data_IF_525031341342
#
_entry.id   IF_525031341342
#
_cell.length_a   1.000
_cell.length_b   1.000
_cell.length_c   1.000
_cell.angle_alpha   90.00
_cell.angle_beta   90.00
_cell.angle_gamma   90.00
#
_symmetry.space_group_name_H-M   'P 1'
#
loop_
_entity.id
_entity.type
_entity.pdbx_description
1 polymer ?
#
# COMPACT_ATOMS: atom_id res chain seq x y z
N UNK A 1 0.64 1.32 -33.94
CA UNK A 1 -0.77 2.07 -33.35
C UNK A 1 -1.66 1.52 -34.05
N UNK A 2 -2.62 0.71 -33.24
CA UNK A 2 -4.46 0.59 -34.41
C UNK A 2 -5.08 1.70 -34.42
N UNK A 3 -6.21 1.96 -34.97
CA UNK A 3 -7.28 2.98 -34.81
C UNK A 3 -7.90 2.80 -33.64
N UNK A 4 -8.23 1.61 -33.30
CA UNK A 4 -9.04 1.65 -31.84
C UNK A 4 -7.72 1.86 -30.97
N UNK A 5 -6.64 1.44 -30.85
CA UNK A 5 -5.73 1.75 -29.29
C UNK A 5 -5.73 3.21 -29.43
N UNK A 6 -5.64 3.80 -30.62
CA UNK A 6 -5.80 5.14 -30.08
C UNK A 6 -6.66 6.08 -29.72
N UNK A 7 -7.87 5.42 -29.82
CA UNK A 7 -8.65 6.30 -29.05
C UNK A 7 -8.98 5.67 -28.20
N UNK A 8 -8.77 4.38 -27.27
CA UNK A 8 -8.77 4.16 -26.32
C UNK A 8 -7.46 5.25 -25.37
N UNK A 9 -6.58 5.60 -26.14
CA UNK A 9 -5.70 6.24 -25.43
C UNK A 9 -6.25 7.68 -24.91
N UNK A 10 -6.40 8.06 -26.22
CA UNK A 10 -6.74 9.54 -26.20
C UNK A 10 -8.10 9.62 -25.04
N UNK A 11 -9.31 8.50 -25.42
CA UNK A 11 -10.04 8.39 -23.92
C UNK A 11 -9.34 8.68 -22.49
N UNK A 12 -8.84 7.55 -22.29
CA UNK A 12 -7.86 7.34 -21.52
C UNK A 12 -6.97 9.00 -20.70
N UNK A 13 -6.39 9.77 -21.75
CA UNK A 13 -5.84 11.00 -21.25
C UNK A 13 -6.80 11.90 -20.68
N UNK A 14 -7.94 11.88 -21.59
CA UNK A 14 -9.38 12.83 -21.47
C UNK A 14 -9.88 12.40 -19.74
N UNK A 15 -9.70 11.04 -19.63
CA UNK A 15 -9.54 11.14 -18.31
C UNK A 15 -9.02 11.49 -17.08
N UNK A 16 -7.91 11.24 -17.42
CA UNK A 16 -6.48 12.09 -16.65
C UNK A 16 -6.74 13.43 -16.66
N UNK A 17 -7.46 14.27 -17.34
CA UNK A 17 -7.36 15.19 -17.60
C UNK A 17 -6.55 16.33 -17.79
N UNK A 18 -5.52 15.36 -18.86
CA UNK A 18 -4.22 15.83 -19.45
C UNK A 18 -4.72 17.06 -20.81
N UNK A 19 -3.62 18.22 -20.48
CA UNK A 19 -3.64 18.63 -22.08
C UNK A 19 -3.52 18.05 -23.13
N UNK A 20 -4.19 18.46 -24.15
CA UNK A 20 -4.21 17.88 -25.60
C UNK A 20 -2.60 17.77 -25.98
N UNK A 21 -2.09 16.73 -26.70
CA UNK A 21 -0.71 16.31 -27.06
C UNK A 21 0.47 17.19 -25.90
N UNK A 22 -0.16 17.04 -24.53
CA UNK A 22 1.22 16.98 -23.29
C UNK A 22 1.80 15.56 -23.12
N UNK A 23 0.96 14.41 -23.54
CA UNK A 23 2.10 13.40 -23.59
C UNK A 23 2.01 12.67 -25.12
N UNK A 24 3.22 12.25 -25.43
CA UNK A 24 3.27 11.37 -27.28
C UNK A 24 2.33 10.02 -26.54
N UNK A 25 1.53 10.02 -27.36
CA UNK A 25 0.62 8.37 -27.39
C UNK A 25 1.18 7.34 -27.24
N UNK A 26 2.60 7.18 -28.21
CA UNK A 26 3.25 5.88 -27.90
C UNK A 26 4.36 5.74 -26.24
N UNK A 27 4.17 7.08 -26.09
CA UNK A 27 4.88 6.90 -24.56
C UNK A 27 3.60 6.09 -23.54
N UNK A 28 2.61 6.98 -23.74
CA UNK A 28 1.65 6.18 -23.24
C UNK A 28 1.13 4.82 -23.35
N UNK A 29 1.16 4.45 -24.53
CA UNK A 29 0.78 3.32 -24.75
C UNK A 29 2.20 2.33 -24.11
N UNK A 30 3.73 2.61 -24.40
CA UNK A 30 4.16 1.75 -23.45
C UNK A 30 4.31 1.89 -22.03
N UNK A 31 3.55 3.04 -21.28
CA UNK A 31 3.49 2.59 -19.42
C UNK A 31 2.27 1.69 -19.36
N UNK A 32 1.23 1.70 -20.80
CA UNK A 32 0.04 0.73 -20.00
C UNK A 32 0.38 -0.78 -20.64
N UNK A 33 2.24 -0.78 -20.82
CA UNK A 33 2.80 -2.33 -21.73
C UNK A 33 2.98 -2.83 -20.31
N UNK A 34 2.93 -4.05 -20.09
CA UNK A 34 3.57 -4.79 -18.91
C UNK A 34 4.24 -5.75 -19.18
N UNK A 35 5.35 -6.10 -18.42
CA UNK A 35 6.24 -6.98 -18.55
C UNK A 35 6.29 -8.34 -19.45
N UNK A 36 4.93 -9.17 -19.10
CA UNK A 36 4.37 -10.28 -19.34
C UNK A 36 4.26 -10.18 -20.88
N UNK A 37 3.39 -8.96 -21.29
CA UNK A 37 3.30 -8.45 -22.62
C UNK A 37 4.54 -8.56 -23.58
N UNK A 38 5.64 -7.80 -23.08
CA UNK A 38 6.89 -8.02 -23.72
C UNK A 38 7.98 -7.81 -23.08
N UNK A 39 9.32 -9.04 -23.39
CA UNK A 39 10.51 -8.43 -22.89
C UNK A 39 11.56 -7.06 -23.20
N UNK A 40 10.94 -6.70 -24.01
CA UNK A 40 11.68 -5.26 -24.75
C UNK A 40 11.07 -4.29 -24.98
N UNK A 41 10.28 -4.50 -24.84
CA UNK A 41 9.10 -2.99 -24.94
C UNK A 41 7.70 -3.22 -23.92
N UNK A 42 8.50 -2.81 -22.84
CA UNK A 42 7.71 -2.63 -21.55
C UNK A 42 7.67 -1.33 -20.72
N UNK A 43 7.02 -1.33 -19.36
CA UNK A 43 7.06 -0.55 -18.41
C UNK A 43 7.81 -0.43 -17.62
N UNK A 44 8.15 -1.26 -17.45
CA UNK A 44 9.75 -1.60 -16.30
C UNK A 44 10.68 0.06 -16.03
N UNK A 45 10.82 0.28 -17.32
CA UNK A 45 11.83 1.59 -17.09
C UNK A 45 11.03 3.04 -16.37
N UNK A 46 9.95 2.73 -17.03
CA UNK A 46 8.62 4.19 -16.43
C UNK A 46 8.22 3.83 -15.10
N UNK A 47 8.09 3.07 -14.64
CA UNK A 47 7.74 2.21 -13.42
C UNK A 47 9.10 3.42 -12.47
N UNK A 48 10.01 2.27 -12.81
CA UNK A 48 11.47 3.18 -11.86
C UNK A 48 11.63 4.78 -12.20
N UNK A 49 11.13 4.99 -12.77
CA UNK A 49 11.34 6.97 -12.96
C UNK A 49 10.29 7.54 -12.34
N UNK A 50 9.04 6.66 -12.62
CA UNK A 50 7.64 7.10 -11.88
C UNK A 50 7.49 7.11 -10.70
N UNK A 51 7.88 5.90 -9.95
CA UNK A 51 8.04 5.46 -8.51
C UNK A 51 9.04 6.83 -7.68
N UNK A 52 10.04 7.45 -8.48
CA UNK A 52 10.71 8.32 -8.02
C UNK A 52 9.72 9.76 -8.11
N UNK A 53 9.39 10.60 -9.19
CA UNK A 53 8.31 11.16 -9.16
C UNK A 53 7.04 11.48 -8.05
N UNK A 54 6.84 10.04 -7.93
CA UNK A 54 5.45 9.74 -6.97
C UNK A 54 5.88 9.96 -5.46
N UNK A 55 7.09 9.59 -5.25
CA UNK A 55 7.23 9.88 -4.09
C UNK A 55 7.62 11.19 -3.79
N UNK A 56 8.28 12.04 -4.75
CA UNK A 56 8.90 12.96 -4.42
C UNK A 56 7.36 14.30 -4.53
N UNK A 57 6.35 13.78 -5.81
CA UNK A 57 5.35 14.82 -6.14
C UNK A 57 4.35 14.96 -4.12
N UNK A 58 4.55 13.20 -4.04
CA UNK A 58 3.96 13.17 -2.63
C UNK A 58 4.84 14.03 -1.37
N UNK A 59 5.72 13.57 -1.82
CA UNK A 59 6.35 14.78 -0.62
C UNK A 59 6.21 16.10 -0.61
N UNK A 60 6.67 16.74 -1.45
CA UNK A 60 6.05 18.39 -2.01
C UNK A 60 4.76 18.43 -1.82
N UNK A 61 3.70 17.97 -2.09
CA UNK A 61 2.37 17.65 -1.92
C UNK A 61 2.38 18.04 0.23
N UNK A 62 2.46 16.64 0.49
CA UNK A 62 2.53 16.66 2.09
C UNK A 62 3.17 17.71 2.69
N UNK A 63 4.57 18.39 2.35
CA UNK A 63 5.23 19.58 2.96
C UNK A 63 4.15 20.94 2.54
N UNK A 64 3.58 20.84 1.24
CA UNK A 64 2.71 22.14 1.30
C UNK A 64 1.30 22.13 1.93
N UNK A 65 0.63 21.23 1.56
CA UNK A 65 -0.50 21.23 2.28
C UNK A 65 -0.65 20.68 3.45
N UNK A 66 0.07 20.10 4.35
CA UNK A 66 -0.39 19.67 5.86
C UNK A 66 1.45 20.22 6.39
N UNK A 67 1.24 21.45 6.54
CA UNK A 67 2.90 21.87 7.03
C UNK A 67 2.83 21.74 8.67
N UNK A 68 1.77 21.61 8.88
CA UNK A 68 1.49 21.28 10.58
C UNK A 68 2.13 19.61 11.33
N UNK A 69 1.97 18.72 10.05
CA UNK A 69 3.09 17.35 10.20
C UNK A 69 4.30 17.44 10.43
N UNK A 70 4.77 16.41 11.83
CA UNK A 70 6.21 15.89 12.24
C UNK A 70 6.55 15.51 10.96
N UNK A 71 8.14 15.71 10.53
CA UNK A 71 8.72 14.90 9.20
C UNK A 71 8.16 13.20 9.21
N UNK A 72 7.86 12.83 10.69
CA UNK A 72 7.86 11.28 11.09
C UNK A 72 6.49 11.33 10.61
N UNK A 73 5.36 11.94 10.64
CA UNK A 73 4.14 11.62 10.29
C UNK A 73 3.88 11.61 8.70
N UNK A 74 4.75 13.10 8.55
CA UNK A 74 4.79 12.99 6.69
C UNK A 74 5.31 11.82 6.25
N UNK A 75 6.40 11.18 6.63
CA UNK A 75 6.70 10.03 6.12
C UNK A 75 6.21 8.47 6.18
N UNK A 76 5.16 8.90 7.05
CA UNK A 76 4.14 7.85 7.57
C UNK A 76 3.01 7.43 6.34
N UNK A 77 2.68 8.91 6.39
CA UNK A 77 1.32 9.04 5.61
C UNK A 77 1.78 8.68 3.79
N UNK A 78 3.40 9.74 3.55
CA UNK A 78 3.77 9.40 2.22
C UNK A 78 3.82 7.77 2.17
N UNK A 79 4.04 7.07 3.04
CA UNK A 79 4.24 5.19 2.72
C UNK A 79 3.08 4.80 2.36
N UNK A 80 1.87 5.49 2.88
CA UNK A 80 0.71 4.87 2.79
C UNK A 80 0.20 5.67 1.52
N UNK A 81 0.33 6.47 1.00
CA UNK A 81 0.19 7.00 0.06
C UNK A 81 0.65 6.53 -1.46
N UNK A 82 1.73 5.74 -1.55
CA UNK A 82 2.82 5.50 -2.30
C UNK A 82 2.37 4.41 -2.11
N UNK A 83 1.51 3.59 -1.52
CA UNK A 83 2.16 2.15 -1.70
C UNK A 83 1.19 1.58 -2.93
N UNK A 84 1.45 0.01 -2.79
CA UNK A 84 0.43 -0.29 -3.88
C UNK A 84 -0.71 -0.66 -3.74
N UNK A 85 -1.27 -0.72 -2.36
CA UNK A 85 -2.62 -1.00 -2.65
C UNK A 85 -2.60 0.42 -2.67
N UNK A 86 -3.06 1.74 -2.18
CA UNK A 86 -3.32 2.88 -2.40
C UNK A 86 -3.29 3.09 -4.42
N UNK A 87 -2.11 2.59 -4.58
CA UNK A 87 -1.74 2.66 -6.22
C UNK A 87 -2.95 2.30 -6.86
N UNK A 88 -3.24 0.94 -7.00
CA UNK A 88 -3.78 0.23 -7.33
C UNK A 88 -5.38 0.10 -7.31
N UNK A 89 -5.91 0.65 -6.13
CA UNK A 89 -7.40 1.41 -5.73
C UNK A 89 -7.40 2.88 -6.57
N UNK A 90 -6.79 3.96 -7.23
CA UNK A 90 -6.19 4.38 -8.07
C UNK A 90 -6.36 4.06 -9.43
N UNK A 91 -5.62 3.17 -9.97
CA UNK A 91 -5.77 2.79 -11.18
C UNK A 91 -7.22 2.01 -11.25
N UNK A 92 -7.80 1.34 -10.07
CA UNK A 92 -9.29 0.80 -10.40
C UNK A 92 -10.45 1.71 -10.37
N UNK A 93 -9.99 3.46 -9.84
CA UNK A 93 -11.35 4.23 -10.46
C UNK A 93 -11.11 4.79 -11.87
N UNK A 94 -9.84 4.88 -12.20
CA UNK A 94 -9.53 4.77 -13.73
C UNK A 94 -10.33 3.66 -14.47
N UNK A 95 -9.95 2.87 -14.18
CA UNK A 95 -10.47 1.25 -15.06
C UNK A 95 -9.45 1.40 -15.96
N UNK A 96 -7.96 1.12 -15.45
CA UNK A 96 -6.92 1.13 -16.24
C UNK A 96 -6.81 -0.72 -16.55
N UNK A 97 -7.31 -2.02 -16.08
CA UNK A 97 -7.45 -2.56 -16.23
C UNK A 97 -7.56 -3.07 -18.00
N UNK A 98 -8.68 -2.20 -18.53
CA UNK A 98 -9.28 -1.78 -19.81
C UNK A 98 -8.01 -1.92 -20.88
N UNK A 99 -7.25 -0.87 -20.07
CA UNK A 99 -5.96 -0.02 -20.80
C UNK A 99 -4.51 -1.06 -20.67
N UNK A 100 -4.69 -2.01 -20.11
CA UNK A 100 -3.72 -2.54 -19.90
C UNK A 100 -3.12 -3.53 -21.18
N UNK A 101 -1.86 -3.84 -21.54
CA UNK A 101 -1.52 -4.93 -22.31
C UNK A 101 -0.93 -5.74 -22.15
N UNK A 102 -1.51 -7.24 -21.63
CA UNK A 102 -1.22 -8.25 -21.00
C UNK A 102 -1.23 -9.42 -21.82
N UNK A 103 -0.19 -10.25 -21.51
CA UNK A 103 -0.12 -11.53 -22.27
C UNK A 103 -1.49 -12.39 -21.78
N UNK A 104 -1.58 -13.92 -22.05
CA UNK A 104 -3.03 -14.51 -21.67
C UNK A 104 -3.03 -15.30 -20.64
N UNK A 105 -1.46 -15.13 -19.89
CA UNK A 105 -0.82 -15.92 -18.75
C UNK A 105 -1.65 -14.55 -17.90
N UNK A 106 -1.13 -13.57 -17.74
CA UNK A 106 -0.58 -12.58 -16.98
C UNK A 106 -2.33 -12.31 -16.83
N UNK A 107 -3.16 -12.16 -17.98
CA UNK A 107 -4.74 -11.81 -17.63
C UNK A 107 -5.51 -12.43 -17.01
N UNK A 108 -5.41 -13.61 -17.16
CA UNK A 108 -6.01 -14.66 -16.17
C UNK A 108 -5.31 -14.75 -14.18
N UNK A 109 -4.01 -14.23 -14.35
CA UNK A 109 -3.54 -14.12 -13.07
C UNK A 109 -4.53 -13.30 -11.89
N UNK A 110 -5.24 -13.52 -11.57
CA UNK A 110 -6.08 -12.30 -10.28
C UNK A 110 -5.13 -11.90 -9.24
N UNK A 111 -3.88 -12.84 -9.01
CA UNK A 111 -3.59 -12.68 -7.69
C UNK A 111 -2.14 -11.52 -7.85
N UNK A 112 -1.60 -11.49 -8.99
CA UNK A 112 -0.85 -10.44 -9.63
C UNK A 112 -1.53 -9.22 -10.24
N UNK A 113 -3.02 -8.94 -10.04
CA UNK A 113 -3.76 -7.77 -10.66
C UNK A 113 -2.99 -6.44 -10.16
N UNK A 114 -3.49 -6.80 -8.19
CA UNK A 114 -3.20 -5.20 -8.31
C UNK A 114 -1.50 -4.35 -8.31
N UNK A 115 -0.61 -5.27 -7.91
CA UNK A 115 0.72 -5.24 -8.16
C UNK A 115 0.89 -4.73 -9.81
N UNK A 116 0.27 -5.58 -10.90
CA UNK A 116 0.38 -4.35 -11.77
C UNK A 116 -0.54 -3.12 -12.04
N UNK A 117 -1.03 -3.12 -11.61
CA UNK A 117 -2.31 -2.13 -11.54
C UNK A 117 -1.65 -0.84 -10.96
N UNK A 118 -0.74 -1.23 -9.79
CA UNK A 118 0.02 -0.17 -9.29
C UNK A 118 1.14 0.19 -9.86
N UNK A 119 2.00 -1.17 -10.91
CA UNK A 119 3.16 -0.55 -11.25
C UNK A 119 2.85 0.50 -12.93
N UNK A 120 1.67 -0.17 -13.06
CA UNK A 120 1.02 0.86 -14.28
C UNK A 120 1.10 2.33 -14.02
N UNK A 121 0.57 2.49 -12.78
CA UNK A 121 0.43 3.94 -12.26
C UNK A 121 1.86 5.07 -11.99
N UNK A 122 2.49 4.46 -11.63
CA UNK A 122 3.90 4.29 -11.84
C UNK A 122 4.14 4.83 -12.67
N UNK A 123 4.08 3.76 -13.93
CA UNK A 123 5.03 3.78 -15.30
C UNK A 123 3.69 5.13 -15.89
N UNK A 124 2.57 5.43 -15.95
CA UNK A 124 1.85 6.74 -16.22
C UNK A 124 2.52 7.68 -16.14
N UNK A 125 3.01 7.89 -14.56
CA UNK A 125 3.64 9.11 -13.78
C UNK A 125 5.32 9.11 -14.04
N UNK A 126 5.75 8.30 -14.49
CA UNK A 126 7.13 8.67 -15.54
C UNK A 126 7.05 8.93 -16.70
N UNK A 127 5.59 8.35 -17.49
CA UNK A 127 5.45 8.61 -18.64
C UNK A 127 5.08 10.29 -19.02
N UNK A 128 4.43 11.22 -17.16
CA UNK A 128 3.98 12.51 -17.44
C UNK A 128 5.53 12.99 -17.28
N UNK A 129 6.23 12.61 -16.13
CA UNK A 129 7.54 12.89 -15.78
C UNK A 129 8.48 13.46 -17.14
N UNK A 130 8.56 11.97 -18.32
CA UNK A 130 9.72 12.25 -19.29
C UNK A 130 9.17 13.37 -20.51
N UNK A 131 8.08 13.74 -20.31
CA UNK A 131 7.01 14.52 -21.21
C UNK A 131 7.74 16.21 -20.87
N UNK A 132 7.99 16.60 -19.58
CA UNK A 132 7.81 17.98 -19.20
C UNK A 132 9.17 18.05 -18.88
N UNK A 133 10.28 16.74 -17.95
CA UNK A 133 11.42 16.83 -17.01
C UNK A 133 10.96 17.30 -15.78
N UNK A 134 10.03 17.34 -15.25
CA UNK A 134 8.94 17.89 -13.70
C UNK A 134 7.93 17.18 -13.62
N UNK A 135 7.70 18.04 -12.54
CA UNK A 135 5.92 17.45 -11.85
C UNK A 135 5.07 18.32 -12.47
N UNK A 136 5.08 19.20 -13.32
CA UNK A 136 4.01 19.93 -13.36
C UNK A 136 2.47 19.26 -14.39
N UNK A 137 2.89 18.18 -15.08
CA UNK A 137 1.50 17.17 -15.14
C UNK A 137 1.19 16.12 -14.38
N UNK A 138 1.66 16.68 -13.02
CA UNK A 138 1.50 14.96 -12.42
C UNK A 138 0.76 15.92 -10.83
N UNK A 139 1.25 17.18 -10.65
CA UNK A 139 0.46 17.34 -9.25
C UNK A 139 -1.06 17.76 -10.03
N UNK A 140 -1.30 18.62 -11.16
CA UNK A 140 -2.19 18.72 -11.50
C UNK A 140 -3.73 17.19 -11.29
N UNK A 141 -3.18 16.25 -11.87
CA UNK A 141 -4.01 14.91 -11.53
C UNK A 141 -4.19 14.38 -10.26
N UNK A 142 -2.44 14.17 -9.80
CA UNK A 142 -2.14 13.14 -8.56
C UNK A 142 -2.72 14.42 -7.26
N UNK A 143 -2.28 15.24 -7.17
CA UNK A 143 -2.87 16.00 -5.86
C UNK A 143 -4.03 15.83 -5.38
N UNK A 144 -5.22 15.90 -6.22
CA UNK A 144 -6.62 15.83 -5.58
C UNK A 144 -7.14 14.23 -4.64
N UNK A 145 -6.15 13.27 -5.62
CA UNK A 145 -6.22 12.33 -4.97
C UNK A 145 -5.34 11.88 -3.84
N UNK A 146 -3.95 13.04 -3.42
CA UNK A 146 -3.24 12.29 -2.41
C UNK A 146 -4.40 13.11 -1.08
N UNK A 147 -4.91 14.15 -1.67
CA UNK A 147 -5.36 14.94 -0.58
C UNK A 147 -6.48 13.89 -0.18
N UNK A 148 -7.53 13.58 -1.29
CA UNK A 148 -8.58 12.86 -0.25
C UNK A 148 -8.13 11.60 0.77
N UNK A 149 -6.80 11.15 0.15
CA UNK A 149 -6.27 9.76 0.65
C UNK A 149 -5.62 10.65 1.93
N UNK A 150 -5.11 11.48 2.13
CA UNK A 150 -4.50 11.92 3.46
C UNK A 150 -5.47 12.34 4.68
N UNK A 151 -6.52 12.88 4.20
CA UNK A 151 -7.80 13.57 4.69
C UNK A 151 -8.53 11.92 5.54
N UNK A 152 -8.76 10.66 4.72
CA UNK A 152 -8.86 9.59 4.81
C UNK A 152 -7.76 8.82 6.05
N UNK A 153 -6.88 9.04 5.66
CA UNK A 153 -5.73 8.31 6.75
C UNK A 153 -5.94 9.14 8.07
N UNK A 154 -5.40 10.43 7.80
CA UNK A 154 -5.60 11.14 9.12
C UNK A 154 -7.08 11.21 10.22
N UNK A 155 -8.82 10.70 9.68
CA UNK A 155 -9.42 10.24 10.15
C UNK A 155 -8.90 8.81 10.78
N UNK A 156 -8.01 7.83 10.53
CA UNK A 156 -8.05 7.04 11.34
C UNK A 156 -7.26 6.86 12.38
N UNK A 157 -6.73 6.91 14.03
CA UNK A 157 -6.25 7.19 14.30
C UNK A 157 -4.69 6.49 14.37
N UNK A 158 -4.83 5.29 13.50
CA UNK A 158 -3.74 4.55 13.48
C UNK A 158 -3.53 4.28 11.76
N UNK A 159 -3.79 5.37 11.09
CA UNK A 159 -3.14 5.86 9.72
C UNK A 159 -3.29 4.28 8.64
N UNK A 160 -4.37 3.24 9.12
CA UNK A 160 -4.33 2.40 8.77
C UNK A 160 -3.16 1.42 8.66
N UNK A 161 -2.17 1.64 9.75
CA UNK A 161 -0.26 0.78 10.34
C UNK A 161 -1.39 0.42 11.64
N UNK A 162 -1.68 -0.03 11.88
CA UNK A 162 -2.14 -0.62 12.91
C UNK A 162 -0.93 -1.44 13.61
N UNK A 163 -0.15 -2.11 13.34
CA UNK A 163 0.94 -2.69 13.74
C UNK A 163 2.03 -1.92 14.24
N UNK A 164 2.36 -0.84 13.56
CA UNK A 164 2.82 0.42 13.84
C UNK A 164 2.71 1.53 15.20
N UNK A 165 1.40 1.39 14.61
CA UNK A 165 0.75 2.28 15.73
C UNK A 165 0.31 1.25 17.49
N UNK A 166 0.32 0.31 17.24
CA UNK A 166 0.73 -0.58 18.41
C UNK A 166 1.90 -0.66 19.02
N UNK A 167 2.28 -0.94 18.16
CA UNK A 167 3.99 -0.56 19.05
C UNK A 167 4.77 0.64 19.69
N UNK A 168 4.24 1.67 18.76
CA UNK A 168 4.24 3.52 19.49
C UNK A 168 4.05 3.27 20.50
N UNK A 169 2.41 2.89 20.77
CA UNK A 169 1.67 2.53 21.94
C UNK A 169 1.89 2.05 23.41
N UNK A 170 2.47 0.92 22.86
CA UNK A 170 3.09 0.21 23.76
C UNK A 170 4.51 0.35 24.32
N UNK A 171 5.55 0.53 23.00
CA UNK A 171 6.83 1.02 23.44
C UNK A 171 6.95 2.87 24.31
N UNK A 172 5.90 3.32 24.22
CA UNK A 172 5.87 4.65 24.70
C UNK A 172 5.58 4.68 25.82
N UNK A 173 3.86 3.98 25.95
CA UNK A 173 3.50 3.87 27.68
C UNK A 173 4.24 2.66 28.61
N UNK A 174 4.60 1.56 28.10
CA UNK A 174 5.04 0.54 28.75
C UNK A 174 6.46 -0.25 28.88
N UNK A 175 6.80 0.87 27.87
CA UNK A 175 8.57 0.12 27.24
C UNK A 175 8.65 -0.74 27.06
N UNK A 176 7.63 -1.45 26.34
CA UNK A 176 7.90 -3.31 26.06
C UNK A 176 7.13 -3.11 24.52
N UNK A 177 7.86 -4.14 23.79
CA UNK A 177 7.03 -4.91 22.18
C UNK A 177 5.70 -5.45 22.65
N UNK A 178 4.55 -5.52 21.53
CA UNK A 178 3.61 -6.40 21.84
C UNK A 178 4.52 -7.84 20.88
N UNK A 179 4.12 -9.05 20.86
CA UNK A 179 4.33 -10.10 20.72
C UNK A 179 3.42 -10.78 19.35
N UNK A 180 3.83 -11.33 18.14
CA UNK A 180 2.67 -11.29 16.99
C UNK A 180 3.23 -12.74 17.19
N UNK A 181 1.73 -13.90 16.95
CA UNK A 181 2.21 -15.39 17.20
C UNK A 181 1.02 -15.33 15.45
N UNK A 182 1.72 -15.98 14.46
CA UNK A 182 1.19 -16.26 13.17
C UNK A 182 1.20 -17.72 12.84
N UNK A 183 0.43 -18.14 12.36
CA UNK A 183 -0.16 -19.75 11.54
C UNK A 183 -0.97 -19.83 10.13
N UNK A 184 -0.66 -20.40 9.65
CA UNK A 184 -1.15 -21.17 8.42
C UNK A 184 -2.27 -22.29 8.95
N UNK A 185 -4.02 -21.30 8.58
CA UNK A 185 -5.07 -22.30 8.88
C UNK A 185 -5.65 -22.79 7.89
N UNK A 186 -5.32 -23.04 6.63
CA UNK A 186 -5.78 -23.02 5.53
C UNK A 186 -4.98 -23.43 4.47
N UNK A 187 -5.04 -24.64 3.88
CA UNK A 187 -4.22 -24.93 2.80
C UNK A 187 -4.82 -24.67 1.28
N UNK A 188 -5.39 -23.66 1.13
CA UNK A 188 -7.01 -23.45 -0.15
C UNK A 188 -6.01 -22.11 -0.58
N UNK A 189 -5.76 -22.45 -1.83
CA UNK A 189 -5.04 -21.43 -2.71
C UNK A 189 -5.90 -20.20 -2.71
N UNK A 190 -5.95 -18.75 -2.38
CA UNK A 190 -6.59 -17.77 -2.64
C UNK A 190 -7.36 -17.83 -1.48
N UNK A 191 -7.66 -18.37 -0.20
CA UNK A 191 -7.98 -18.49 0.78
C UNK A 191 -7.89 -16.74 1.54
N UNK A 192 -8.89 -16.08 1.35
CA UNK A 192 -8.78 -14.95 2.03
C UNK A 192 -8.81 -14.80 3.77
N UNK A 193 -9.03 -16.05 4.74
CA UNK A 193 -8.88 -16.43 5.61
C UNK A 193 -7.71 -17.50 6.09
N UNK A 194 -6.78 -17.14 5.11
CA UNK A 194 -5.63 -18.34 5.32
C UNK A 194 -4.52 -18.57 6.25
N UNK A 195 -4.00 -17.67 7.16
CA UNK A 195 -3.53 -17.02 7.78
C UNK A 195 -4.45 -16.09 9.30
N UNK A 196 -3.90 -16.77 10.63
CA UNK A 196 -4.48 -16.74 11.40
C UNK A 196 -3.24 -16.18 12.48
N UNK A 197 -3.37 -14.71 13.23
CA UNK A 197 -1.84 -14.18 13.66
C UNK A 197 -3.36 -13.53 15.30
N UNK A 198 -2.39 -13.58 16.25
CA UNK A 198 -2.64 -13.63 17.56
C UNK A 198 -1.39 -12.31 17.96
N UNK A 199 -2.12 -11.83 18.66
CA UNK A 199 -1.11 -10.34 19.34
C UNK A 199 -1.27 -10.49 20.65
N UNK A 200 0.01 -10.53 21.35
CA UNK A 200 -0.06 -10.70 22.94
C UNK A 200 0.88 -9.67 23.74
N UNK A 201 0.62 -9.33 24.61
CA UNK A 201 1.36 -7.92 25.35
C UNK A 201 1.22 -7.96 26.96
N UNK A 202 2.38 -8.32 27.20
CA UNK A 202 2.74 -8.76 28.78
C UNK A 202 2.01 -9.85 29.04
N UNK A 203 2.11 -11.38 28.08
CA UNK A 203 0.91 -12.62 28.55
C UNK A 203 -0.29 -12.56 28.22
N UNK A 204 -1.06 -11.40 28.08
CA UNK A 204 -2.07 -11.19 27.74
C UNK A 204 -2.81 -11.26 26.24
N UNK A 205 -3.23 -11.91 25.86
CA UNK A 205 -4.26 -11.85 24.52
C UNK A 205 -4.60 -10.71 24.07
N UNK A 206 -4.07 -9.46 23.35
CA UNK A 206 -4.61 -8.47 23.17
C UNK A 206 -5.98 -8.32 22.01
N UNK A 207 -5.24 -9.27 20.57
CA UNK A 207 -6.17 -9.52 19.45
C UNK A 207 -5.74 -10.52 19.02
N UNK A 208 -6.71 -10.72 17.50
CA UNK A 208 -6.46 -11.83 16.79
C UNK A 208 -7.31 -11.73 15.76
N UNK A 209 -6.56 -11.85 14.40
CA UNK A 209 -7.12 -11.12 12.98
C UNK A 209 -6.51 -12.82 12.19
N UNK A 210 -7.50 -12.51 11.14
CA UNK A 210 -7.27 -13.41 9.87
C UNK A 210 -6.61 -12.62 8.94
N UNK A 211 -6.28 -13.01 7.87
CA UNK A 211 -6.16 -12.70 6.49
C UNK A 211 -5.65 -13.40 5.15
N UNK A 212 -5.16 -13.14 4.12
CA UNK A 212 -5.19 -13.80 2.89
C UNK A 212 -3.68 -13.80 3.00
N UNK A 213 -2.63 -13.34 3.70
CA UNK A 213 -1.17 -13.20 4.12
C UNK A 213 -0.91 -12.76 5.32
N UNK A 214 0.22 -13.45 5.93
CA UNK A 214 0.80 -13.23 7.77
C UNK A 214 0.70 -11.40 8.40
N UNK A 215 0.93 -10.86 7.19
CA UNK A 215 1.20 -9.80 7.08
C UNK A 215 -0.29 -8.77 7.48
N UNK A 216 -1.80 -9.05 6.45
CA UNK A 216 -2.84 -8.74 6.36
C UNK A 216 -3.40 -9.62 8.35
N UNK A 217 -2.89 -10.86 8.04
CA UNK A 217 -3.47 -11.16 9.46
C UNK A 217 -2.99 -10.55 10.77
N UNK A 218 -1.45 -9.90 10.72
CA UNK A 218 -0.98 -9.47 12.00
C UNK A 218 -1.67 -7.89 12.02
N UNK A 219 -1.86 -7.04 10.85
CA UNK A 219 -2.95 -6.04 11.07
C UNK A 219 -4.12 -5.98 11.18
N UNK A 220 -5.44 -7.41 10.83
CA UNK A 220 -6.21 -7.03 11.67
C UNK A 220 -6.01 -7.38 13.42
N UNK A 221 -5.25 -8.25 13.56
CA UNK A 221 -5.12 -8.75 15.08
C UNK A 221 -4.28 -7.44 15.78
N UNK A 222 -3.64 -7.01 15.14
CA UNK A 222 -2.60 -5.54 15.52
C UNK A 222 -3.91 -4.22 16.08
N UNK A 223 -5.18 -4.36 14.89
CA UNK A 223 -6.29 -3.36 14.71
C UNK A 223 -7.26 -3.60 16.16
N UNK A 224 -7.66 -4.84 16.61
CA UNK A 224 -8.15 -5.29 17.48
C UNK A 224 -7.43 -4.99 18.82
N UNK A 225 -6.04 -5.28 18.45
CA UNK A 225 -5.26 -4.81 20.32
C UNK A 225 -5.07 -3.42 20.04
N UNK A 226 -4.88 -2.54 19.17
CA UNK A 226 -5.25 -1.23 19.13
C UNK A 226 -6.17 -0.75 20.24
N UNK A 227 -7.38 -1.28 19.52
CA UNK A 227 -8.56 -0.78 19.86
C UNK A 227 -8.72 -0.89 21.32
N UNK A 228 -8.56 -1.92 22.03
CA UNK A 228 -8.48 -2.24 22.96
C UNK A 228 -8.05 -1.41 23.55
N UNK A 229 -6.29 -0.81 23.58
CA UNK A 229 -5.51 -0.42 24.69
C UNK A 229 -6.01 1.18 24.68
N UNK A 230 -6.57 1.97 23.20
CA UNK A 230 -7.29 3.33 22.99
C UNK A 230 -8.25 3.25 24.15
N UNK A 231 -8.80 2.26 24.32
CA UNK A 231 -10.07 2.33 25.19
C UNK A 231 -10.11 2.13 26.87
N UNK A 232 -9.04 2.19 26.76
CA UNK A 232 -8.03 1.98 28.28
C UNK A 232 -8.87 1.00 29.27
N UNK A 233 -9.23 -0.22 28.58
CA UNK A 233 -9.13 -1.65 29.30
C UNK A 233 -7.78 -1.42 30.58
N UNK A 234 -8.44 -1.77 31.65
CA UNK A 234 -7.74 -1.09 32.78
C UNK A 234 -5.92 -1.00 32.92
N UNK A 235 -5.59 0.07 33.01
CA UNK A 235 -4.17 0.29 33.38
C UNK A 235 -3.99 -0.75 34.71
N UNK A 236 -4.55 -1.62 35.20
CA UNK A 236 -4.44 -2.40 36.13
C UNK A 236 -3.86 -4.35 35.95
N UNK A 237 -4.92 -4.42 34.61
CA UNK A 237 -4.75 -5.39 33.69
C UNK A 237 -3.23 -5.80 33.55
N UNK A 238 -2.64 -5.00 32.70
CA UNK A 238 -1.31 -5.21 32.19
C UNK A 238 -0.21 -5.03 32.54
N UNK A 239 0.13 -5.06 34.31
CA UNK A 239 1.25 -5.26 34.77
C UNK A 239 1.41 -6.79 34.99
N UNK A 240 2.52 -7.34 35.05
CA UNK A 240 2.89 -8.04 35.32
C UNK A 240 2.90 -9.36 36.11
N UNK A 241 2.04 -8.45 37.58
CA UNK A 241 2.15 -8.85 38.83
C UNK A 241 0.49 -9.71 38.58
N UNK A 242 -0.05 -9.87 37.30
CA UNK A 242 -1.69 -10.31 37.45
C UNK A 242 -1.68 -11.88 36.35
N UNK A 243 -0.33 -12.10 35.79
CA UNK A 243 -0.80 -13.23 34.83
C UNK A 243 -0.56 -14.73 34.76
N UNK A 244 -1.09 -15.54 35.56
CA UNK A 244 -0.40 -16.52 35.38
C UNK A 244 0.40 -17.14 33.91
N UNK A 245 1.18 -17.17 34.77
CA UNK A 245 2.73 -17.62 33.34
C UNK A 245 1.71 -18.66 33.19
N UNK A 246 1.38 -19.30 31.22
CA UNK A 246 1.93 -20.51 31.20
C UNK A 246 3.56 -20.32 30.62
N UNK A 247 4.07 -20.65 30.93
CA UNK A 247 5.28 -21.31 30.37
C UNK A 247 5.38 -21.44 28.74
N UNK A 248 5.44 -19.92 28.07
CA UNK A 248 5.72 -20.41 26.87
C UNK A 248 6.87 -20.56 26.27
N UNK A 249 7.04 -22.09 25.82
CA UNK A 249 8.36 -22.40 25.23
C UNK A 249 8.71 -21.82 23.90
N UNK A 250 9.54 -21.02 23.83
CA UNK A 250 9.77 -20.25 22.65
C UNK A 250 10.97 -21.62 21.91
N UNK A 251 10.08 -22.06 21.10
CA UNK A 251 10.60 -22.82 20.00
C UNK A 251 11.56 -21.81 18.41
N UNK A 252 12.43 -21.51 19.11
CA UNK A 252 13.36 -21.01 17.76
C UNK A 252 13.44 -22.12 16.90
N UNK A 253 13.45 -22.06 16.05
CA UNK A 253 13.77 -22.30 14.17
C UNK A 253 15.06 -22.20 14.19
N UNK A 254 16.22 -22.74 14.27
CA UNK A 254 17.37 -22.12 14.16
C UNK A 254 17.83 -22.70 12.44
N UNK A 255 18.44 -21.15 12.31
CA UNK A 255 18.92 -21.08 10.94
C UNK A 255 19.54 -22.40 10.05
N UNK A 256 18.74 -22.67 9.06
CA UNK A 256 19.56 -23.46 8.21
C UNK A 256 20.42 -22.90 7.14
N UNK A 257 21.50 -22.73 6.94
CA UNK A 257 22.26 -22.49 6.24
C UNK A 257 22.27 -23.35 4.96
#
# INVERSE_FOLDING_TARGET
MTVVRRQLLETLMDQLELPVGAVELALMDLALTDISSSATVNNEKLEFLGDAALRLAAGEFLMEMFPEMSLGEMSAVRSQLVSDRALATLAKRYNLNHYLVLSKSAAGDKAGANSRLADTVEAILGALYLSTGNLSLIHPWLDPHLERMTKELRSDPARKNYKAALQEITQSRYKSLPIYQSEEISQVHGDEERFRAEVWFNGVLLGEGKGRSIKQAEQAAAEIAFGKLQQGADRETFTAENVETKEIEIKNPARAS
#
